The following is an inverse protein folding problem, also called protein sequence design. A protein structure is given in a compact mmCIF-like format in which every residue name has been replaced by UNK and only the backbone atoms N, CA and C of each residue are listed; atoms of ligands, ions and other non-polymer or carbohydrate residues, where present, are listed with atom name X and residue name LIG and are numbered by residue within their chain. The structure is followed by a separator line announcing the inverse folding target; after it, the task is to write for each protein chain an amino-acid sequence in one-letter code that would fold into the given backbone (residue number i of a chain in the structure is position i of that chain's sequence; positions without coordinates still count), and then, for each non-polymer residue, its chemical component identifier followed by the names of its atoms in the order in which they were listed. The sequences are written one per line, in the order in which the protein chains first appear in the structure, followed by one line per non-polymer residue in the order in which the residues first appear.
data_IF_663146187728
#
_entry.id   IF_663146187728
#
_cell.length_a   1.000
_cell.length_b   1.000
_cell.length_c   1.000
_cell.angle_alpha   90.00
_cell.angle_beta   90.00
_cell.angle_gamma   90.00
#
_symmetry.space_group_name_H-M   'P 1'
#
loop_
_entity.id
_entity.type
_entity.pdbx_description
1 polymer ?
#
# COMPACT_ATOMS: atom_id res chain seq x y z
N UNK A 1 -60.51 -30.85 -12.04
CA UNK A 1 -61.13 -32.18 -13.37
C UNK A 1 -61.91 -31.19 -14.43
N UNK A 2 -61.50 -31.24 -16.05
CA UNK A 2 -60.22 -31.97 -16.80
C UNK A 2 -59.94 -31.03 -18.01
N UNK A 3 -59.16 -31.75 -18.80
CA UNK A 3 -58.92 -32.06 -19.81
C UNK A 3 -58.46 -30.14 -20.68
N UNK A 4 -57.77 -29.36 -21.63
CA UNK A 4 -56.85 -30.58 -23.17
C UNK A 4 -57.26 -29.91 -24.03
N UNK A 5 -56.39 -29.70 -24.68
CA UNK A 5 -56.25 -29.92 -26.42
C UNK A 5 -56.83 -28.66 -27.29
N UNK A 6 -56.60 -27.70 -28.40
CA UNK A 6 -55.96 -27.94 -29.19
C UNK A 6 -56.35 -26.44 -30.48
N UNK A 7 -55.57 -26.47 -30.89
CA UNK A 7 -55.25 -25.14 -31.64
C UNK A 7 -55.69 -25.29 -33.11
N UNK A 8 -56.16 -24.18 -33.84
CA UNK A 8 -56.06 -24.03 -34.90
C UNK A 8 -55.12 -23.35 -35.88
N UNK A 9 -53.95 -24.08 -36.86
CA UNK A 9 -53.56 -23.48 -37.81
C UNK A 9 -54.04 -22.27 -38.66
N UNK A 10 -53.58 -21.24 -38.88
CA UNK A 10 -53.95 -20.68 -39.94
C UNK A 10 -52.30 -20.00 -40.57
N UNK A 11 -52.31 -20.65 -42.22
CA UNK A 11 -51.64 -20.09 -43.15
C UNK A 11 -51.63 -18.83 -43.55
N UNK A 12 -50.65 -17.81 -43.35
CA UNK A 12 -50.72 -16.73 -43.91
C UNK A 12 -49.21 -16.26 -44.36
N UNK A 13 -48.87 -16.62 -45.65
CA UNK A 13 -46.97 -15.98 -46.09
C UNK A 13 -46.67 -14.16 -45.83
N UNK A 14 -45.76 -14.45 -45.40
CA UNK A 14 -45.54 -12.99 -45.21
C UNK A 14 -44.84 -12.32 -46.42
N UNK A 15 -45.33 -11.09 -46.68
CA UNK A 15 -44.49 -10.21 -47.83
C UNK A 15 -43.64 -9.41 -47.11
N UNK A 16 -43.10 -8.71 -48.70
CA UNK A 16 -41.51 -8.38 -48.10
C UNK A 16 -40.78 -7.52 -47.46
N UNK A 17 -39.79 -7.66 -46.53
CA UNK A 17 -39.40 -7.22 -45.79
C UNK A 17 -38.43 -5.63 -45.88
N UNK A 18 -38.79 -4.44 -45.86
CA UNK A 18 -37.62 -3.62 -46.54
C UNK A 18 -36.45 -3.42 -45.40
N UNK A 19 -35.37 -2.99 -45.80
CA UNK A 19 -34.28 -3.25 -44.92
C UNK A 19 -34.06 -1.88 -43.92
N UNK A 20 -33.71 -2.30 -42.42
CA UNK A 20 -33.63 -1.83 -41.62
C UNK A 20 -32.13 -0.93 -42.12
N UNK A 21 -32.06 0.16 -41.73
CA UNK A 21 -30.43 0.91 -42.07
C UNK A 21 -30.03 0.87 -40.42
N UNK A 22 -29.31 -0.19 -40.37
CA UNK A 22 -28.35 -0.20 -38.89
C UNK A 22 -27.20 1.25 -38.84
N UNK A 23 -27.82 1.86 -38.03
CA UNK A 23 -26.55 3.00 -37.54
C UNK A 23 -25.58 2.41 -36.47
N UNK A 24 -24.37 1.89 -37.22
CA UNK A 24 -23.13 1.68 -36.23
C UNK A 24 -22.96 2.71 -35.41
N UNK A 25 -23.49 2.49 -33.96
CA UNK A 25 -22.66 2.83 -32.79
C UNK A 25 -21.06 2.85 -32.57
N UNK A 26 -20.52 3.50 -32.78
CA UNK A 26 -18.83 3.44 -32.99
C UNK A 26 -18.65 3.27 -31.46
N UNK A 27 -17.92 2.01 -31.21
CA UNK A 27 -17.46 1.80 -30.07
C UNK A 27 -16.37 2.40 -29.84
N UNK A 28 -16.66 3.90 -28.45
CA UNK A 28 -15.43 4.22 -28.45
C UNK A 28 -14.89 3.32 -27.11
N UNK A 29 -13.97 2.64 -27.63
CA UNK A 29 -12.73 1.77 -26.78
C UNK A 29 -11.79 2.90 -26.40
N UNK A 30 -11.86 3.32 -25.12
CA UNK A 30 -11.19 3.64 -23.79
C UNK A 30 -9.79 3.69 -24.53
N UNK A 31 -8.74 4.48 -24.74
CA UNK A 31 -7.04 4.22 -24.69
C UNK A 31 -6.99 2.95 -23.42
N UNK A 32 -5.64 2.39 -23.87
CA UNK A 32 -5.44 1.47 -23.27
C UNK A 32 -4.96 1.70 -21.95
N UNK A 33 -5.67 1.71 -20.68
CA UNK A 33 -5.35 1.58 -19.79
C UNK A 33 -4.43 0.60 -19.79
N UNK A 34 -2.67 1.33 -18.64
CA UNK A 34 -1.75 0.08 -18.36
C UNK A 34 -2.08 -0.66 -17.15
N UNK A 35 -2.15 -1.77 -17.24
CA UNK A 35 -2.62 -2.33 -16.25
C UNK A 35 -1.59 -2.21 -14.80
N UNK A 36 -1.61 -1.86 -13.87
CA UNK A 36 -0.43 -1.94 -13.16
C UNK A 36 0.08 -3.71 -12.56
N UNK A 37 1.18 -3.54 -12.34
CA UNK A 37 1.89 -4.67 -12.03
C UNK A 37 2.29 -4.79 -10.26
N UNK A 38 1.62 -5.95 -9.76
CA UNK A 38 1.56 -5.68 -8.06
C UNK A 38 2.87 -6.87 -7.93
N UNK A 39 3.81 -6.12 -6.60
CA UNK A 39 5.16 -7.31 -6.05
C UNK A 39 4.21 -7.96 -5.34
N UNK A 40 4.37 -8.79 -4.66
CA UNK A 40 4.98 -9.83 -5.32
C UNK A 40 3.88 -10.32 -6.32
N UNK A 41 4.28 -10.68 -7.76
CA UNK A 41 3.71 -11.49 -9.12
C UNK A 41 3.17 -12.34 -8.57
N UNK A 42 1.86 -13.03 -8.94
CA UNK A 42 0.82 -14.20 -8.74
C UNK A 42 2.01 -15.65 -9.34
N UNK A 43 2.64 -16.53 -8.74
CA UNK A 43 3.40 -17.26 -9.22
C UNK A 43 2.81 -18.73 -9.24
N UNK A 44 2.85 -20.06 -10.18
CA UNK A 44 3.05 -21.29 -9.91
C UNK A 44 4.00 -21.99 -9.54
N UNK A 45 4.15 -22.74 -8.66
CA UNK A 45 5.64 -24.05 -8.66
C UNK A 45 5.60 -24.63 -9.95
N UNK A 46 6.71 -25.59 -9.50
CA UNK A 46 6.68 -27.03 -10.43
C UNK A 46 6.06 -27.59 -11.26
N UNK A 47 4.90 -27.44 -10.03
CA UNK A 47 3.87 -28.38 -10.99
C UNK A 47 2.41 -27.54 -11.43
N UNK A 48 2.79 -26.14 -11.21
CA UNK A 48 1.32 -25.64 -11.82
C UNK A 48 0.79 -25.08 -11.02
N UNK A 49 0.89 -25.07 -9.51
CA UNK A 49 0.46 -24.63 -8.45
C UNK A 49 0.52 -23.46 -7.60
N UNK A 50 -0.05 -22.32 -7.55
CA UNK A 50 0.29 -21.18 -7.16
C UNK A 50 0.84 -21.50 -5.86
N UNK A 51 2.18 -20.39 -5.86
CA UNK A 51 3.24 -20.59 -4.81
C UNK A 51 2.18 -19.93 -3.59
N UNK A 52 2.20 -20.83 -2.39
CA UNK A 52 1.21 -20.23 -0.98
C UNK A 52 2.37 -19.48 -0.60
N UNK A 53 1.47 -18.04 -0.19
CA UNK A 53 1.94 -17.06 0.84
C UNK A 53 2.29 -17.77 2.31
N UNK A 54 3.74 -17.02 2.48
CA UNK A 54 4.05 -17.48 4.29
C UNK A 54 4.61 -16.15 4.26
N UNK A 55 4.01 -15.71 5.48
CA UNK A 55 4.29 -14.51 6.15
C UNK A 55 5.35 -14.99 7.60
N UNK A 56 6.02 -14.33 7.75
CA UNK A 56 7.53 -14.68 8.56
C UNK A 56 7.86 -13.17 9.45
N UNK A 57 8.24 -13.44 10.50
CA UNK A 57 9.16 -12.16 11.72
C UNK A 57 10.34 -12.14 10.66
N UNK A 58 10.68 -11.15 10.10
CA UNK A 58 12.16 -10.83 9.63
C UNK A 58 12.65 -9.59 11.22
N UNK A 59 13.72 -10.57 11.22
CA UNK A 59 15.03 -9.47 11.39
C UNK A 59 15.35 -8.06 11.16
N UNK A 60 15.79 -7.09 11.95
CA UNK A 60 16.13 -6.03 11.29
C UNK A 60 17.70 -5.90 10.36
N UNK A 61 18.69 -7.15 11.02
CA UNK A 61 19.54 -7.60 10.08
C UNK A 61 19.18 -8.26 9.22
N UNK A 62 18.35 -8.95 9.07
CA UNK A 62 18.29 -10.10 7.89
C UNK A 62 17.48 -9.40 7.14
N UNK A 63 16.67 -8.28 7.12
CA UNK A 63 15.96 -7.06 6.10
C UNK A 63 17.03 -6.55 5.22
N UNK A 64 17.53 -5.86 6.30
CA UNK A 64 18.83 -5.00 5.88
C UNK A 64 19.68 -5.54 4.81
N UNK A 65 20.26 -6.99 5.33
CA UNK A 65 20.92 -7.76 4.16
C UNK A 65 20.39 -8.24 3.02
N UNK A 66 18.61 -8.52 2.99
CA UNK A 66 18.15 -8.60 1.97
C UNK A 66 17.91 -7.34 0.92
N UNK A 67 17.60 -6.11 1.57
CA UNK A 67 17.56 -5.10 0.75
C UNK A 67 18.97 -4.30 0.17
N UNK A 68 20.10 -4.69 0.92
CA UNK A 68 21.55 -4.61 0.54
C UNK A 68 21.45 -5.49 -1.15
N UNK A 69 20.62 -6.91 -1.13
CA UNK A 69 21.11 -7.93 -2.08
C UNK A 69 20.03 -7.00 -3.08
N UNK A 70 18.91 -6.92 -2.94
CA UNK A 70 17.64 -6.52 -3.63
C UNK A 70 18.93 -5.06 -4.53
N UNK A 71 19.51 -4.17 -3.97
CA UNK A 71 20.10 -3.11 -4.81
C UNK A 71 20.77 -3.32 -5.48
N UNK A 72 21.83 -3.82 -4.91
CA UNK A 72 23.23 -4.32 -5.44
C UNK A 72 22.34 -5.48 -6.77
N UNK A 73 20.98 -6.09 -7.14
CA UNK A 73 20.53 -6.90 -8.01
C UNK A 73 20.36 -5.87 -8.98
N UNK A 74 19.34 -4.46 -8.35
CA UNK A 74 18.64 -4.11 -9.33
C UNK A 74 19.98 -2.73 -10.42
N UNK A 75 21.26 -2.85 -9.50
CA UNK A 75 22.65 -1.57 -9.89
C UNK A 75 23.31 -3.05 -10.95
N UNK A 76 23.37 -3.64 -10.70
CA UNK A 76 24.15 -4.35 -11.40
C UNK A 76 23.45 -4.47 -13.16
N UNK A 77 21.94 -4.20 -12.99
CA UNK A 77 21.33 -4.03 -14.35
C UNK A 77 21.32 -2.83 -14.72
N UNK A 78 22.08 -1.52 -14.55
CA UNK A 78 22.21 -0.03 -14.36
C UNK A 78 20.93 0.71 -14.50
N UNK A 79 20.00 0.15 -13.37
CA UNK A 79 18.89 0.92 -12.74
C UNK A 79 19.09 1.42 -11.50
N UNK A 80 17.67 2.28 -10.78
CA UNK A 80 17.84 3.11 -9.80
C UNK A 80 16.52 2.85 -9.47
N UNK A 81 15.95 2.09 -8.31
CA UNK A 81 14.84 2.50 -8.05
C UNK A 81 14.17 3.33 -6.76
N UNK A 82 13.36 4.22 -7.17
CA UNK A 82 12.59 5.20 -5.72
C UNK A 82 11.49 4.53 -5.67
N UNK A 83 11.19 4.33 -4.07
CA UNK A 83 9.90 4.08 -3.62
C UNK A 83 9.46 4.50 -1.95
N UNK A 84 8.50 4.01 -1.88
CA UNK A 84 8.10 5.27 -0.37
C UNK A 84 7.54 3.76 0.52
N UNK A 85 7.90 3.34 1.28
CA UNK A 85 7.54 2.66 2.50
C UNK A 85 6.68 3.09 3.79
N UNK A 86 5.76 2.16 4.18
CA UNK A 86 4.63 2.34 5.28
C UNK A 86 5.25 1.39 6.65
N UNK A 87 4.67 1.74 7.46
CA UNK A 87 4.51 0.46 8.29
C UNK A 87 5.74 0.14 8.82
N UNK A 88 5.77 -1.24 9.42
CA UNK A 88 6.70 -1.76 10.19
C UNK A 88 8.58 -1.71 9.49
N UNK A 89 8.31 -1.90 8.09
CA UNK A 89 9.98 -1.51 7.70
C UNK A 89 10.77 0.02 8.08
N UNK A 90 9.45 0.54 8.32
CA UNK A 90 9.95 2.04 9.04
C UNK A 90 10.22 2.09 10.21
N UNK A 91 9.36 1.31 10.85
CA UNK A 91 9.61 1.28 12.09
C UNK A 91 10.55 0.34 12.97
N UNK A 92 11.05 -0.84 11.85
CA UNK A 92 12.43 -1.50 12.29
C UNK A 92 13.76 -0.48 11.67
N UNK A 93 13.63 -0.71 10.45
CA UNK A 93 14.73 0.00 9.70
C UNK A 93 15.39 1.64 10.43
N UNK A 94 14.31 1.89 10.62
CA UNK A 94 14.92 3.96 10.68
C UNK A 94 14.40 4.04 12.21
N UNK A 95 13.69 4.20 12.56
CA UNK A 95 13.01 4.48 13.82
C UNK A 95 13.25 3.75 14.86
N UNK A 96 13.76 2.50 15.04
CA UNK A 96 14.20 1.67 15.27
C UNK A 96 13.11 1.34 17.12
N UNK A 97 11.86 1.29 16.76
CA UNK A 97 11.23 0.94 17.36
C UNK A 97 10.63 -0.33 17.50
N UNK A 98 10.99 -1.45 17.27
CA UNK A 98 10.55 -2.57 16.40
C UNK A 98 11.73 -3.60 16.11
N UNK A 99 12.04 -4.69 16.74
CA UNK A 99 13.16 -5.45 16.59
C UNK A 99 12.54 -6.38 15.05
N UNK A 100 11.55 -6.55 14.44
CA UNK A 100 11.15 -7.01 13.69
C UNK A 100 9.87 -6.45 12.90
N UNK A 101 9.69 -6.54 11.72
CA UNK A 101 8.71 -6.97 10.52
C UNK A 101 8.23 -8.01 9.92
N UNK A 102 6.88 -8.20 9.42
CA UNK A 102 6.54 -9.08 8.33
C UNK A 102 7.04 -9.19 6.94
N UNK A 103 7.21 -7.94 6.34
CA UNK A 103 7.17 -7.63 5.37
C UNK A 103 7.25 -5.62 5.02
N UNK A 104 8.08 -5.42 3.95
CA UNK A 104 7.94 -3.84 3.69
C UNK A 104 6.83 -4.05 2.70
N UNK A 105 6.23 -3.11 2.97
CA UNK A 105 4.92 -2.45 1.87
C UNK A 105 5.42 -1.19 1.35
N UNK A 106 5.47 -1.03 0.04
CA UNK A 106 5.67 -0.38 -0.58
C UNK A 106 4.84 0.17 -2.04
N UNK A 107 4.74 1.73 -2.05
CA UNK A 107 4.30 2.51 -3.00
C UNK A 107 5.21 3.14 -3.77
N UNK A 108 4.95 4.19 -4.96
CA UNK A 108 5.24 4.82 -5.54
C UNK A 108 4.79 5.62 -7.09
N UNK A 109 4.24 6.89 -7.09
CA UNK A 109 3.87 7.26 -8.26
C UNK A 109 4.86 6.71 -9.51
N UNK A 110 5.59 7.21 -9.73
CA UNK A 110 7.65 7.29 -10.22
C UNK A 110 7.45 5.74 -10.83
N UNK A 111 7.01 4.37 -10.00
CA UNK A 111 6.97 2.96 -10.15
C UNK A 111 6.48 2.61 -10.70
N UNK A 112 6.97 2.09 -12.00
CA UNK A 112 6.74 1.71 -13.65
C UNK A 112 6.58 -0.04 -13.36
N UNK A 113 6.14 -0.12 -14.38
CA UNK A 113 5.73 -1.69 -14.71
C UNK A 113 6.96 -2.07 -14.62
N UNK A 114 7.74 -1.88 -15.51
CA UNK A 114 9.40 -2.17 -15.69
C UNK A 114 9.94 -2.26 -14.28
N UNK A 115 9.84 -1.42 -13.09
CA UNK A 115 10.70 -0.88 -12.26
C UNK A 115 10.06 -2.29 -11.33
N UNK A 116 8.79 -2.48 -11.23
CA UNK A 116 8.06 -3.38 -10.35
C UNK A 116 8.42 -4.95 -10.86
N UNK A 117 8.38 -5.11 -12.50
CA UNK A 117 8.86 -6.34 -12.54
C UNK A 117 10.45 -6.71 -12.29
N UNK A 118 11.40 -5.74 -12.60
CA UNK A 118 12.54 -5.92 -11.57
C UNK A 118 12.72 -5.96 -9.90
N UNK A 119 12.14 -5.21 -9.60
CA UNK A 119 12.27 -5.30 -8.06
C UNK A 119 11.68 -7.09 -7.87
N UNK A 120 10.14 -6.97 -8.47
CA UNK A 120 9.86 -8.87 -7.99
C UNK A 120 11.00 -9.80 -8.30
N UNK A 121 11.85 -9.77 -9.40
CA UNK A 121 13.12 -10.21 -10.02
C UNK A 121 14.10 -10.38 -8.62
N UNK A 122 14.34 -9.15 -8.23
CA UNK A 122 15.30 -9.33 -7.41
C UNK A 122 15.00 -9.38 -5.66
N UNK A 123 13.79 -9.39 -5.48
CA UNK A 123 12.90 -9.75 -4.59
C UNK A 123 13.30 -11.29 -4.10
N UNK A 124 12.66 -11.45 -5.15
CA UNK A 124 12.71 -13.22 -5.22
C UNK A 124 14.21 -13.72 -5.80
N UNK A 125 15.04 -12.95 -5.69
CA UNK A 125 16.20 -13.76 -5.84
C UNK A 125 17.16 -13.55 -3.89
N UNK A 126 16.42 -12.62 -3.83
CA UNK A 126 16.71 -12.75 -1.98
C UNK A 126 16.63 -13.46 -1.04
N UNK A 127 15.04 -13.99 -1.58
CA UNK A 127 13.95 -15.15 -0.88
C UNK A 127 14.61 -16.19 -0.89
N UNK A 128 15.40 -16.58 -1.91
CA UNK A 128 16.27 -17.98 -1.92
C UNK A 128 17.61 -17.93 -1.21
N UNK A 129 18.40 -16.94 -1.18
CA UNK A 129 19.27 -16.62 -0.50
C UNK A 129 18.92 -16.40 1.18
N UNK A 130 17.91 -15.50 1.59
CA UNK A 130 17.56 -15.10 3.14
C UNK A 130 16.89 -16.08 3.54
N UNK A 131 16.78 -17.62 3.83
CA UNK A 131 15.95 -18.58 4.73
C UNK A 131 14.58 -17.75 5.50
N UNK A 132 15.25 -16.58 6.20
CA UNK A 132 14.07 -15.76 7.16
C UNK A 132 12.98 -15.04 6.46
N UNK A 133 12.99 -14.78 5.25
CA UNK A 133 11.97 -13.76 3.88
C UNK A 133 10.73 -14.63 4.19
N UNK A 134 9.88 -13.92 4.26
CA UNK A 134 8.61 -14.64 3.87
C UNK A 134 8.42 -14.18 1.97
N UNK A 135 7.19 -15.21 1.31
CA UNK A 135 6.77 -15.05 -0.25
C UNK A 135 6.48 -13.38 -0.05
N UNK A 136 6.10 -12.59 0.25
CA UNK A 136 5.69 -11.31 0.63
C UNK A 136 6.08 -10.40 0.97
N UNK A 137 7.51 -10.15 1.50
CA UNK A 137 8.37 -9.65 2.31
C UNK A 137 8.60 -8.27 1.68
N UNK A 138 8.47 -8.07 0.12
CA UNK A 138 8.59 -7.09 -0.12
C UNK A 138 7.35 -7.00 -1.22
N UNK A 139 6.08 -5.35 -0.79
CA UNK A 139 5.18 -5.59 -1.92
C UNK A 139 4.55 -4.91 -1.89
N UNK A 140 3.26 -4.70 -2.94
CA UNK A 140 3.08 -3.48 -3.25
C UNK A 140 0.88 -3.84 -2.91
N UNK A 141 1.33 -4.12 -1.69
CA UNK A 141 -0.70 -4.52 -1.40
C UNK A 141 -1.10 -3.64 -0.55
N UNK A 142 -0.08 -2.11 -0.01
CA UNK A 142 -0.10 -0.93 0.35
C UNK A 142 -0.65 -0.02 -0.86
N UNK A 143 -0.33 0.22 -2.11
CA UNK A 143 -0.97 0.46 -3.05
C UNK A 143 -2.41 0.50 -3.89
N UNK A 144 -3.11 -1.24 -3.40
CA UNK A 144 -4.06 -1.45 -3.94
C UNK A 144 -5.16 0.08 -3.53
N UNK A 145 -4.86 0.27 -2.15
CA UNK A 145 -6.18 0.49 -0.98
C UNK A 145 -6.14 2.40 -1.28
N UNK A 146 -5.07 2.85 -2.53
CA UNK A 146 -5.03 4.48 -2.54
C UNK A 146 -5.52 4.76 -3.48
N UNK A 147 -6.42 5.87 -3.99
CA UNK A 147 -6.87 6.56 -5.06
C UNK A 147 -5.32 7.26 -5.66
N UNK A 148 -5.65 7.09 -7.29
CA UNK A 148 -4.54 7.62 -8.03
C UNK A 148 -4.25 8.90 -7.73
N UNK A 149 -4.97 9.82 -7.49
CA UNK A 149 -3.99 11.56 -6.65
C UNK A 149 -3.54 11.44 -5.55
N UNK A 150 -4.34 10.65 -4.39
CA UNK A 150 -3.74 10.34 -3.45
C UNK A 150 -2.49 9.67 -3.61
N UNK A 151 -2.02 8.88 -4.30
CA UNK A 151 -0.66 8.46 -5.00
C UNK A 151 0.34 9.12 -4.86
N UNK A 152 0.13 9.89 -5.80
CA UNK A 152 1.22 11.07 -6.37
C UNK A 152 1.56 12.18 -5.22
N UNK A 153 0.11 12.44 -4.51
CA UNK A 153 0.58 13.52 -3.27
C UNK A 153 1.54 12.88 -2.41
N UNK A 154 1.58 11.79 -2.07
CA UNK A 154 2.18 10.97 -0.97
C UNK A 154 3.72 11.09 -1.47
N UNK A 155 3.98 10.29 -2.80
CA UNK A 155 5.17 10.41 -3.14
C UNK A 155 5.75 11.50 -2.93
N UNK A 156 5.37 12.58 -3.72
CA UNK A 156 6.24 13.90 -3.95
C UNK A 156 6.46 14.50 -2.33
N UNK A 157 4.98 14.40 -1.38
CA UNK A 157 5.41 14.51 -0.05
C UNK A 157 6.51 14.00 1.04
N UNK A 158 6.60 12.65 0.51
CA UNK A 158 7.63 11.48 1.02
C UNK A 158 9.04 12.09 0.33
N UNK A 159 9.27 12.45 -0.90
CA UNK A 159 10.40 13.10 -1.89
C UNK A 159 10.52 13.89 -0.70
N UNK A 160 9.43 15.37 -0.53
CA UNK A 160 10.44 16.53 0.00
C UNK A 160 10.35 15.68 1.84
N UNK A 161 9.73 15.25 2.07
CA UNK A 161 10.40 15.07 4.05
C UNK A 161 11.47 14.23 3.71
N UNK A 162 12.08 13.64 2.46
CA UNK A 162 13.24 12.92 2.74
C UNK A 162 14.07 11.97 3.10
N UNK A 163 12.86 11.45 4.43
CA UNK A 163 13.54 10.12 5.09
C UNK A 163 13.49 9.30 4.76
N UNK A 164 15.10 8.97 4.01
CA UNK A 164 15.53 7.88 3.32
C UNK A 164 15.45 6.63 4.39
N UNK A 165 14.66 5.36 4.56
CA UNK A 165 14.55 4.25 5.72
C UNK A 165 15.83 2.99 5.29
N UNK A 166 16.20 3.33 3.83
CA UNK A 166 17.27 2.43 3.34
C UNK A 166 17.62 3.42 1.66
N UNK A 167 18.77 3.51 1.79
CA UNK A 167 19.29 3.85 0.20
C UNK A 167 20.58 3.31 0.08
N UNK A 168 20.98 2.86 -1.27
CA UNK A 168 22.31 1.90 -2.09
C UNK A 168 21.74 2.46 -3.11
N UNK A 169 22.83 2.15 -4.44
CA UNK A 169 22.83 2.20 -5.45
C UNK A 169 21.82 1.39 -6.12
N UNK A 170 21.05 1.68 -6.71
CA UNK A 170 19.56 0.30 -7.06
C UNK A 170 18.34 0.45 -6.42
N UNK A 171 18.70 0.79 -5.14
CA UNK A 171 17.24 1.34 -4.08
C UNK A 171 17.19 2.55 -3.36
N UNK A 172 16.45 2.57 -3.54
CA UNK A 172 16.10 4.37 -2.46
C UNK A 172 14.58 3.96 -1.85
N UNK A 173 14.62 3.90 -0.32
CA UNK A 173 13.25 3.60 -0.14
C UNK A 173 13.11 4.95 1.00
N UNK A 174 11.65 5.70 0.49
CA UNK A 174 11.79 6.67 1.95
C UNK A 174 10.45 6.09 2.55
N UNK A 175 10.65 7.16 4.16
CA UNK A 175 9.43 6.78 4.32
C UNK A 175 8.16 7.57 3.92
N UNK A 176 6.83 6.89 4.00
CA UNK A 176 5.53 8.02 4.23
C UNK A 176 5.84 8.97 4.80
N UNK A 177 5.00 9.79 4.37
CA UNK A 177 5.26 11.09 5.28
C UNK A 177 4.47 10.91 6.40
N UNK A 178 5.03 11.72 7.45
CA UNK A 178 4.41 10.87 8.86
C UNK A 178 3.17 11.31 9.44
N UNK A 179 2.27 12.58 8.61
CA UNK A 179 1.13 12.87 9.08
C UNK A 179 0.00 11.41 8.25
N UNK A 180 0.46 10.86 7.13
CA UNK A 180 0.07 9.80 6.36
C UNK A 180 0.28 8.69 7.33
N UNK A 181 1.13 8.54 7.56
CA UNK A 181 1.16 7.20 8.49
C UNK A 181 0.97 7.00 9.90
N UNK A 182 0.96 8.12 10.45
CA UNK A 182 0.00 8.63 11.84
C UNK A 182 -1.43 8.64 11.39
N UNK A 183 -1.90 9.15 10.64
CA UNK A 183 -3.65 8.73 10.08
C UNK A 183 -3.89 7.42 10.03
N UNK A 184 -3.11 6.90 9.01
CA UNK A 184 -3.41 5.17 8.63
C UNK A 184 -3.74 4.55 10.06
N UNK A 185 -2.77 4.44 10.85
CA UNK A 185 -2.45 3.77 11.92
C UNK A 185 -3.50 3.99 12.69
N UNK A 186 -4.18 5.05 13.37
CA UNK A 186 -5.11 5.78 13.64
C UNK A 186 -6.24 5.17 13.17
N UNK A 187 -6.44 5.31 12.11
CA UNK A 187 -7.67 4.61 11.16
C UNK A 187 -7.92 3.53 11.82
N UNK A 188 -6.65 2.56 11.34
CA UNK A 188 -6.47 1.11 11.90
C UNK A 188 -6.92 1.08 13.00
N UNK A 189 -6.58 1.51 14.20
CA UNK A 189 -7.35 1.22 15.72
C UNK A 189 -8.56 1.97 15.41
N UNK A 190 -9.37 2.59 15.10
CA UNK A 190 -10.75 2.67 15.11
C UNK A 190 -11.61 1.78 14.36
N UNK A 191 -11.41 1.52 13.00
CA UNK A 191 -11.94 0.90 12.12
C UNK A 191 -11.23 -0.88 12.35
N UNK A 192 -10.15 -0.93 12.23
CA UNK A 192 -9.79 -2.52 12.30
C UNK A 192 -10.13 -3.75 12.69
N UNK A 193 -10.66 -3.43 13.92
CA UNK A 193 -11.33 -4.90 14.30
C UNK A 193 -10.23 -5.71 14.73
N UNK A 194 -10.44 -6.86 14.39
CA UNK A 194 -9.40 -7.97 14.09
C UNK A 194 -8.22 -7.88 13.69
N UNK A 195 -8.05 -6.59 12.66
CA UNK A 195 -6.47 -6.01 11.94
C UNK A 195 -6.27 -5.06 12.77
N UNK A 196 -6.69 -4.69 14.11
CA UNK A 196 -5.69 -3.63 15.03
C UNK A 196 -4.80 -4.49 15.92
N UNK A 197 -3.35 -3.70 15.74
CA UNK A 197 -2.89 -4.53 16.18
C UNK A 197 -1.94 -4.05 17.44
N UNK A 198 -1.73 -4.57 18.89
CA UNK A 198 -1.43 -4.40 20.09
C UNK A 198 -0.22 -3.08 19.83
N UNK A 199 0.56 -2.97 18.48
CA UNK A 199 1.38 -2.15 18.63
C UNK A 199 1.26 -0.91 18.08
N UNK A 200 0.03 -0.30 17.71
CA UNK A 200 -0.23 0.54 16.78
C UNK A 200 -0.51 1.86 16.99
N UNK A 201 -0.80 1.84 18.20
CA UNK A 201 -0.48 2.90 19.76
C UNK A 201 0.39 3.51 19.55
N UNK A 202 1.33 2.81 19.58
CA UNK A 202 2.77 3.33 19.83
C UNK A 202 3.45 3.41 18.83
N UNK A 203 2.93 2.91 17.07
CA UNK A 203 3.58 3.53 16.07
C UNK A 203 3.12 4.45 15.87
N UNK A 204 1.95 4.99 16.05
CA UNK A 204 1.18 5.98 15.34
C UNK A 204 1.78 7.43 17.03
N UNK A 205 2.36 6.94 17.76
CA UNK A 205 3.05 7.86 18.78
C UNK A 205 4.07 8.46 18.32
N UNK A 206 4.95 6.91 17.70
CA UNK A 206 6.40 7.45 17.22
C UNK A 206 6.31 8.36 15.89
N UNK A 207 4.97 7.94 14.74
CA UNK A 207 5.15 8.96 13.18
C UNK A 207 4.69 10.53 14.04
N UNK A 208 3.60 10.63 14.77
CA UNK A 208 3.56 11.85 15.43
C UNK A 208 4.45 12.86 15.96
N UNK A 209 5.55 12.05 16.39
CA UNK A 209 6.34 12.54 17.26
C UNK A 209 7.78 13.33 16.23
N UNK A 210 7.95 11.70 15.26
CA UNK A 210 8.48 12.62 14.10
C UNK A 210 7.90 13.66 13.11
N UNK A 211 6.77 14.07 13.28
CA UNK A 211 6.29 15.25 12.95
C UNK A 211 6.50 16.49 13.57
N UNK A 212 6.24 16.15 15.24
CA UNK A 212 6.46 17.38 15.94
C UNK A 212 7.71 17.90 15.65
N UNK A 213 8.46 17.32 15.47
CA UNK A 213 10.08 16.90 15.72
C UNK A 213 10.63 18.26 13.97
N UNK A 214 9.98 17.39 13.24
CA UNK A 214 9.92 18.26 12.31
C UNK A 214 9.66 19.53 11.74
N UNK A 215 8.51 19.79 12.74
CA UNK A 215 7.89 21.20 12.96
C UNK A 215 7.74 21.96 13.81
N UNK A 216 8.97 21.95 14.40
CA UNK A 216 9.88 23.55 16.00
C UNK A 216 9.37 22.95 17.12
N UNK A 217 8.56 21.58 17.15
CA UNK A 217 8.54 20.66 18.69
C UNK A 217 7.17 21.54 19.36
N UNK A 218 5.82 21.66 18.50
CA UNK A 218 4.83 22.57 19.03
C UNK A 218 3.82 21.01 19.09
N UNK A 219 3.24 21.03 20.05
CA UNK A 219 1.67 20.21 19.79
C UNK A 219 1.15 20.61 18.70
N UNK A 220 0.45 19.69 17.74
CA UNK A 220 -0.47 19.50 16.83
C UNK A 220 -1.44 20.04 17.03
N UNK A 221 -2.05 21.04 16.26
CA UNK A 221 -3.42 21.58 16.38
C UNK A 221 -4.57 20.06 16.10
N UNK A 222 -5.50 19.95 17.19
CA UNK A 222 -6.38 18.56 16.89
C UNK A 222 -7.06 18.48 15.13
N UNK A 223 -7.39 20.22 15.07
CA UNK A 223 -8.67 20.11 13.68
C UNK A 223 -7.37 20.01 13.02
N UNK A 224 -6.05 19.92 13.14
CA UNK A 224 -4.84 20.03 11.50
C UNK A 224 -4.88 18.30 11.28
N UNK A 225 -4.78 17.37 12.59
CA UNK A 225 -4.86 16.18 12.50
C UNK A 225 -5.99 15.48 12.08
N UNK A 226 -7.51 16.01 12.28
CA UNK A 226 -8.68 15.80 11.75
C UNK A 226 -8.70 15.93 10.22
N UNK A 227 -7.92 16.99 9.71
CA UNK A 227 -7.80 17.36 8.22
C UNK A 227 -7.17 16.68 7.46
N UNK A 228 -6.05 15.70 7.97
CA UNK A 228 -5.69 14.52 7.70
C UNK A 228 -6.14 13.46 7.67
N UNK A 229 -6.93 13.08 8.60
CA UNK A 229 -8.08 11.91 8.10
C UNK A 229 -9.06 12.26 6.86
N UNK A 230 -9.39 13.46 6.90
CA UNK A 230 -10.15 13.91 6.19
C UNK A 230 -9.99 13.45 4.43
N UNK A 231 -8.97 14.27 4.18
CA UNK A 231 -7.56 14.21 3.05
C UNK A 231 -7.13 12.79 2.64
N UNK A 232 -7.24 12.11 3.27
CA UNK A 232 -6.27 10.39 3.27
C UNK A 232 -7.33 9.85 3.16
N UNK A 233 -8.84 10.21 3.78
CA UNK A 233 -10.20 8.77 3.92
C UNK A 233 -10.04 7.88 4.98
N UNK A 234 -9.60 8.64 5.91
CA UNK A 234 -9.10 7.83 7.28
C UNK A 234 -10.15 8.14 8.56
N UNK A 235 -10.52 7.58 9.19
CA UNK A 235 -11.34 7.71 10.63
C UNK A 235 -10.23 8.26 11.46
N UNK A 236 -10.63 9.33 12.02
CA UNK A 236 -10.13 10.05 13.66
C UNK A 236 -10.78 10.94 14.24
N UNK A 237 -10.91 10.97 15.25
CA UNK A 237 -12.00 11.61 16.19
C UNK A 237 -10.96 12.64 17.35
N UNK A 238 -11.28 13.67 17.66
CA UNK A 238 -10.43 14.36 18.95
C UNK A 238 -10.63 13.92 20.36
N UNK A 239 -11.20 13.42 20.27
CA UNK A 239 -11.78 12.51 21.97
C UNK A 239 -10.22 11.36 21.65
N UNK A 240 -10.22 10.53 20.43
CA UNK A 240 -9.27 9.95 20.55
C UNK A 240 -7.92 10.34 21.06
N UNK A 241 -7.64 11.33 19.89
CA UNK A 241 -6.32 12.34 20.14
C UNK A 241 -6.16 12.37 20.96
N UNK A 242 -6.63 13.26 21.76
CA UNK A 242 -7.03 14.44 23.12
C UNK A 242 -6.63 13.09 24.53
N UNK A 243 -7.00 12.22 24.38
CA UNK A 243 -7.05 11.24 25.18
C UNK A 243 -6.29 10.07 25.00
N UNK A 244 -6.40 9.19 24.22
CA UNK A 244 -5.39 7.99 24.17
C UNK A 244 -4.26 8.19 23.71
N UNK A 245 -3.75 9.29 22.73
CA UNK A 245 -3.02 9.64 21.63
C UNK A 245 -1.97 10.59 22.87
N UNK A 246 -2.50 11.19 23.31
CA UNK A 246 -1.52 12.27 24.33
C UNK A 246 -1.54 11.01 25.29
N UNK A 247 -2.43 10.47 26.44
CA UNK A 247 -1.72 9.61 27.27
C UNK A 247 -0.18 8.96 27.05
N UNK A 248 -0.37 8.05 25.76
CA UNK A 248 0.69 7.43 25.82
C UNK A 248 2.19 8.39 24.69
N UNK A 249 1.79 9.27 24.37
CA UNK A 249 2.60 10.33 23.78
C UNK A 249 3.66 10.73 25.24
N UNK A 250 2.38 11.13 26.32
CA UNK A 250 2.85 11.90 27.65
C UNK A 250 4.26 11.03 28.61
N UNK A 251 3.78 9.61 28.24
CA UNK A 251 4.25 8.86 28.87
C UNK A 251 5.95 8.60 28.05
N UNK A 252 5.92 8.42 27.03
CA UNK A 252 7.08 8.30 25.87
C UNK A 252 8.07 9.53 25.82
N UNK A 253 7.47 10.21 25.70
CA UNK A 253 8.12 12.28 25.39
C UNK A 253 8.01 13.00 25.83
N UNK A 254 6.84 12.80 27.02
CA UNK A 254 6.68 14.18 27.69
C UNK A 254 5.32 14.63 27.09
N UNK A 255 4.93 15.84 27.62
CA UNK A 255 3.80 16.88 27.18
C UNK A 255 3.26 16.07 26.17
N UNK A 256 2.18 17.30 25.79
CA UNK A 256 0.33 16.02 24.68
C UNK A 256 1.53 16.67 23.42
N UNK A 257 0.51 15.36 22.10
CA UNK A 257 0.83 15.49 20.97
C UNK A 257 -0.12 16.63 20.49
N UNK A 258 -1.10 16.61 20.79
CA UNK A 258 -2.22 17.52 20.78
C UNK A 258 -2.57 18.56 21.66
N UNK A 259 -2.48 19.65 20.98
CA UNK A 259 -3.74 20.86 21.97
C UNK A 259 -5.47 20.13 22.31
#
# INVERSE_FOLDING_TARGET
MGSCCSQPHNDTEPGPRKPRQGQARGINIGLPQEVMIHVPRNRLDRYGVPVQQVTRDIDRDVLLAALEHVARYISHRGKNIAVIAVGGAVNTLYLQSRSTTHDVDIFGSTFTNQARMLLDEAMQDAQRLYRGLGTDWLNTETQMWMPGPLHSRLTEAAERQNVRVFDMPGLTIYAAPWAYAFSAKVNRILTGGDQARPYDLDDAVSYIHEYIRAHGDQPVPTATALDWARQFHHESTANFLRTRVNQAYRRRYGGNAFD
#
